data_IF_637166994301
#
_entry.id   IF_637166994301
#
_cell.length_a   1.000
_cell.length_b   1.000
_cell.length_c   1.000
_cell.angle_alpha   90.00
_cell.angle_beta   90.00
_cell.angle_gamma   90.00
#
_symmetry.space_group_name_H-M   'P 1'
#
loop_
_entity.id
_entity.type
_entity.pdbx_description
1 polymer ?
#
# COMPACT_ATOMS: atom_id res chain seq x y z
N UNK A 1 -51.68 -65.48 36.74
CA UNK A 1 -50.78 -65.47 35.10
C UNK A 1 -50.11 -64.15 35.29
N UNK A 2 -48.66 -64.03 35.45
CA UNK A 2 -47.47 -62.76 35.50
C UNK A 2 -46.92 -62.57 34.49
N UNK A 3 -47.83 -61.43 34.16
CA UNK A 3 -47.43 -60.89 32.46
C UNK A 3 -46.17 -60.29 32.20
N UNK A 4 -45.28 -60.10 31.65
CA UNK A 4 -43.51 -60.04 31.40
C UNK A 4 -43.57 -58.95 30.55
N UNK A 5 -43.56 -57.54 30.93
CA UNK A 5 -43.64 -56.86 29.42
C UNK A 5 -42.11 -56.58 29.59
N UNK A 6 -41.64 -56.79 28.00
CA UNK A 6 -40.89 -56.46 27.18
C UNK A 6 -40.56 -55.32 26.82
N UNK A 7 -39.32 -54.60 27.55
CA UNK A 7 -38.54 -53.27 27.17
C UNK A 7 -37.58 -52.91 26.08
N UNK A 8 -38.38 -52.77 24.69
CA UNK A 8 -37.81 -52.67 23.21
C UNK A 8 -37.21 -51.39 23.20
N UNK A 9 -35.68 -51.43 24.03
CA UNK A 9 -34.66 -50.32 23.36
C UNK A 9 -34.73 -49.98 22.15
N UNK A 10 -35.11 -48.84 21.43
CA UNK A 10 -34.79 -48.21 20.28
C UNK A 10 -33.70 -47.92 20.15
N UNK A 11 -32.58 -48.56 18.91
CA UNK A 11 -31.41 -47.84 18.98
C UNK A 11 -31.51 -46.47 18.60
N UNK A 12 -30.21 -45.99 18.70
CA UNK A 12 -30.36 -44.34 18.43
C UNK A 12 -29.65 -44.54 17.48
N UNK A 13 -30.75 -43.71 16.17
CA UNK A 13 -30.10 -43.05 15.07
C UNK A 13 -29.27 -42.57 14.95
N UNK A 14 -28.15 -42.89 14.04
CA UNK A 14 -26.74 -42.22 14.09
C UNK A 14 -26.65 -40.94 13.23
N UNK A 15 -27.05 -39.74 13.62
CA UNK A 15 -27.26 -38.83 13.01
C UNK A 15 -26.01 -38.20 12.71
N UNK A 16 -25.99 -38.66 10.92
CA UNK A 16 -24.85 -38.10 10.60
C UNK A 16 -24.42 -36.50 10.43
N UNK A 17 -24.98 -35.73 11.71
CA UNK A 17 -24.27 -34.82 12.15
C UNK A 17 -22.46 -33.95 11.74
N UNK A 18 -21.89 -35.11 12.16
CA UNK A 18 -20.50 -34.64 11.74
C UNK A 18 -20.36 -34.43 10.01
N UNK A 19 -20.58 -35.20 9.56
CA UNK A 19 -20.72 -35.29 7.65
C UNK A 19 -20.99 -33.62 7.42
N UNK A 20 -22.52 -33.37 7.99
CA UNK A 20 -23.56 -31.79 7.86
C UNK A 20 -22.86 -30.94 8.62
N UNK A 21 -21.99 -30.83 9.50
CA UNK A 21 -21.03 -29.70 9.90
C UNK A 21 -19.64 -29.41 9.37
N UNK A 22 -19.01 -30.73 8.74
CA UNK A 22 -17.86 -30.68 7.71
C UNK A 22 -18.29 -29.96 6.27
N UNK A 23 -19.17 -30.41 5.93
CA UNK A 23 -19.93 -29.59 4.51
C UNK A 23 -20.23 -28.23 5.19
N UNK A 24 -20.63 -27.67 5.89
CA UNK A 24 -20.70 -26.53 6.41
C UNK A 24 -19.76 -25.72 6.24
N UNK A 25 -18.55 -26.20 7.13
CA UNK A 25 -16.94 -26.07 7.09
C UNK A 25 -16.12 -25.29 6.02
N UNK A 26 -16.84 -27.00 5.38
CA UNK A 26 -16.15 -26.76 3.97
C UNK A 26 -16.63 -25.61 2.97
N UNK A 27 -18.06 -25.62 2.89
CA UNK A 27 -19.06 -24.12 2.14
C UNK A 27 -18.17 -22.87 2.88
N UNK A 28 -18.44 -22.95 4.04
CA UNK A 28 -17.47 -21.80 4.54
C UNK A 28 -15.95 -21.31 4.08
N UNK A 29 -15.34 -21.98 4.27
CA UNK A 29 -13.99 -21.82 3.94
C UNK A 29 -13.94 -21.36 2.34
N UNK A 30 -14.51 -22.30 1.25
CA UNK A 30 -14.48 -22.19 -0.22
C UNK A 30 -15.55 -20.46 -0.19
N UNK A 31 -16.17 -19.94 0.70
CA UNK A 31 -16.88 -19.02 0.40
C UNK A 31 -15.84 -17.58 0.91
N UNK A 32 -15.01 -17.78 2.17
CA UNK A 32 -14.09 -17.19 2.86
C UNK A 32 -12.98 -16.99 1.84
N UNK A 33 -12.34 -18.08 1.04
CA UNK A 33 -11.38 -18.03 0.31
C UNK A 33 -11.36 -17.28 -1.48
N UNK A 34 -13.03 -17.67 -1.57
CA UNK A 34 -13.57 -16.82 -2.68
C UNK A 34 -13.85 -15.16 -2.53
N UNK A 35 -14.14 -14.72 -1.44
CA UNK A 35 -14.21 -13.36 -0.99
C UNK A 35 -12.81 -13.05 -0.66
N UNK A 36 -11.90 -13.54 -0.20
CA UNK A 36 -10.22 -13.05 -0.07
C UNK A 36 -10.00 -13.35 -1.94
N UNK A 37 -9.86 -14.05 -2.31
CA UNK A 37 -9.30 -14.21 -3.44
C UNK A 37 -10.08 -12.96 -4.68
N UNK A 38 -11.09 -12.32 -4.28
CA UNK A 38 -12.00 -11.39 -4.79
C UNK A 38 -11.35 -9.68 -4.94
N UNK A 39 -11.39 -10.06 -2.94
CA UNK A 39 -10.97 -8.70 -2.72
C UNK A 39 -9.42 -8.35 -2.34
N UNK A 40 -8.86 -9.57 -2.50
CA UNK A 40 -7.64 -9.11 -2.61
C UNK A 40 -6.82 -9.54 -4.03
N UNK A 41 -6.86 -10.23 -4.51
CA UNK A 41 -6.74 -9.93 -6.36
C UNK A 41 -7.24 -9.20 -7.13
N UNK A 42 -8.18 -8.88 -7.05
CA UNK A 42 -8.64 -7.53 -7.76
C UNK A 42 -8.50 -6.24 -7.55
N UNK A 43 -8.57 -6.05 -6.40
CA UNK A 43 -7.41 -4.46 -5.91
C UNK A 43 -5.60 -4.76 -6.34
N UNK A 44 -5.21 -5.52 -6.32
CA UNK A 44 -3.70 -6.02 -6.68
C UNK A 44 -3.55 -5.75 -7.82
N UNK A 45 -4.52 -5.18 -8.71
CA UNK A 45 -3.93 -4.67 -10.32
C UNK A 45 -2.65 -3.83 -10.21
N UNK A 46 -1.82 -3.63 -9.19
CA UNK A 46 -0.32 -2.57 -9.33
C UNK A 46 0.77 -2.40 -8.14
N UNK A 47 0.48 -4.17 -7.54
CA UNK A 47 1.55 -3.63 -6.63
C UNK A 47 2.86 -3.64 -7.37
N UNK A 48 3.48 -3.21 -7.41
CA UNK A 48 5.30 -3.48 -7.80
C UNK A 48 5.83 -4.68 -7.62
N UNK A 49 5.57 -4.85 -6.75
CA UNK A 49 6.27 -6.03 -5.67
C UNK A 49 5.57 -7.30 -6.06
N UNK A 50 4.17 -7.87 -6.58
CA UNK A 50 3.95 -8.93 -7.17
C UNK A 50 3.76 -8.92 -8.39
N UNK A 51 4.54 -7.99 -9.18
CA UNK A 51 4.77 -8.17 -10.82
C UNK A 51 5.71 -9.05 -11.35
N UNK A 52 5.91 -9.29 -10.37
CA UNK A 52 8.28 -10.25 -10.33
C UNK A 52 7.74 -11.62 -10.82
N UNK A 53 6.37 -12.56 -10.66
CA UNK A 53 5.60 -13.38 -10.97
C UNK A 53 5.19 -13.68 -12.33
N UNK A 54 6.07 -13.18 -13.17
CA UNK A 54 5.63 -13.76 -14.30
C UNK A 54 4.44 -15.26 -14.60
N UNK A 55 3.28 -15.61 -14.93
CA UNK A 55 2.76 -16.67 -15.13
C UNK A 55 1.95 -15.89 -16.73
N UNK A 56 3.44 -16.73 -17.70
CA UNK A 56 2.64 -16.02 -19.02
C UNK A 56 1.55 -17.40 -19.30
N UNK A 57 0.44 -16.89 -20.01
CA UNK A 57 -0.50 -17.53 -20.71
C UNK A 57 -0.81 -16.95 -21.85
N UNK A 58 -0.06 -17.10 -23.20
CA UNK A 58 -0.68 -16.65 -24.06
C UNK A 58 -2.02 -17.46 -24.43
N UNK A 59 -3.30 -16.49 -25.50
CA UNK A 59 -3.99 -17.19 -26.49
C UNK A 59 -4.97 -15.74 -26.55
N UNK A 60 -4.65 -14.84 -27.76
CA UNK A 60 -4.92 -15.28 -29.54
C UNK A 60 -6.10 -14.80 -29.51
N UNK A 61 -6.61 -14.15 -30.64
CA UNK A 61 -7.58 -13.83 -31.67
C UNK A 61 -8.85 -13.34 -31.58
N UNK A 62 -10.08 -12.66 -32.52
CA UNK A 62 -9.80 -12.33 -33.22
C UNK A 62 -11.08 -11.17 -33.60
N UNK A 63 -10.96 -9.98 -34.51
CA UNK A 63 -11.35 -9.60 -35.25
C UNK A 63 -12.55 -9.70 -35.32
N UNK A 64 -13.14 -8.68 -35.88
CA UNK A 64 -14.36 -8.30 -36.61
C UNK A 64 -14.81 -6.82 -36.68
N UNK A 65 -14.92 -5.74 -37.46
CA UNK A 65 -15.03 -5.60 -38.74
C UNK A 65 -16.42 -4.56 -38.43
N UNK A 66 -16.47 -3.07 -39.14
CA UNK A 66 -17.10 -2.59 -40.31
C UNK A 66 -17.07 -1.22 -40.32
N UNK A 67 -16.33 -0.85 -41.52
CA UNK A 67 -17.01 0.44 -41.46
C UNK A 67 -17.79 0.70 -42.74
N UNK A 68 -18.01 1.68 -43.51
CA UNK A 68 -17.89 3.56 -43.47
C UNK A 68 -18.78 4.29 -43.27
N UNK A 69 -18.51 5.67 -43.49
CA UNK A 69 -19.24 6.88 -44.18
C UNK A 69 -18.63 8.05 -44.21
N UNK A 70 -17.97 8.47 -45.60
CA UNK A 70 -17.48 9.56 -46.28
C UNK A 70 -18.04 10.66 -45.68
N UNK A 71 -16.81 11.82 -45.35
CA UNK A 71 -17.08 13.64 -45.12
C UNK A 71 -16.39 13.97 -45.77
N UNK A 72 -15.72 14.15 -46.92
CA UNK A 72 -14.53 15.82 -47.35
C UNK A 72 -15.00 16.68 -46.82
N UNK A 73 -14.42 17.73 -46.19
CA UNK A 73 -13.84 18.77 -47.05
C UNK A 73 -12.54 19.47 -46.47
N UNK A 74 -11.26 20.10 -47.23
CA UNK A 74 -10.52 20.88 -47.47
C UNK A 74 -9.90 21.70 -46.03
N UNK A 75 -8.73 21.41 -46.08
CA UNK A 75 -7.34 22.52 -46.04
C UNK A 75 -7.37 23.43 -46.10
N UNK A 76 -6.67 24.26 -44.78
CA UNK A 76 -6.19 25.03 -44.64
C UNK A 76 -4.82 25.49 -43.87
N UNK A 77 -3.46 25.56 -44.31
CA UNK A 77 -2.76 25.36 -43.40
C UNK A 77 -2.27 26.05 -42.29
N UNK A 78 -1.78 26.04 -41.42
CA UNK A 78 -1.15 27.04 -40.49
C UNK A 78 -0.22 25.55 -39.50
N UNK A 79 0.96 26.01 -39.70
CA UNK A 79 2.63 25.52 -39.17
C UNK A 79 2.31 26.09 -37.51
N UNK A 80 1.72 25.80 -36.55
CA UNK A 80 2.47 26.28 -35.83
C UNK A 80 3.13 24.70 -34.79
N UNK A 81 4.57 25.21 -34.95
CA UNK A 81 5.05 24.05 -34.14
C UNK A 81 4.82 23.86 -32.75
N UNK A 82 3.13 23.47 -32.30
CA UNK A 82 3.27 22.66 -30.96
C UNK A 82 4.35 21.74 -30.18
N UNK A 83 5.28 22.10 -29.65
CA UNK A 83 6.13 21.74 -28.83
C UNK A 83 5.05 20.57 -27.63
N UNK A 84 5.02 19.29 -28.49
CA UNK A 84 4.20 18.33 -27.98
C UNK A 84 5.76 18.29 -26.35
N UNK A 85 4.46 19.20 -25.47
CA UNK A 85 5.12 19.07 -23.81
C UNK A 85 4.92 17.82 -23.40
N UNK A 86 6.14 16.35 -23.38
CA UNK A 86 5.24 15.32 -22.81
C UNK A 86 5.05 15.70 -21.29
N UNK A 87 4.10 15.25 -21.50
CA UNK A 87 3.15 14.99 -19.91
C UNK A 87 4.36 13.62 -18.90
N UNK A 88 4.93 14.86 -18.20
CA UNK A 88 6.01 13.87 -17.24
C UNK A 88 4.73 13.40 -16.40
N UNK A 89 4.89 12.04 -16.22
CA UNK A 89 3.40 11.44 -15.08
C UNK A 89 4.64 11.58 -13.87
N UNK A 90 3.40 11.86 -12.76
CA UNK A 90 3.79 12.19 -11.74
C UNK A 90 3.35 11.16 -10.19
N UNK A 91 4.74 10.58 -9.33
CA UNK A 91 4.12 9.98 -8.26
C UNK A 91 4.03 11.19 -7.13
N UNK A 92 2.69 10.33 -6.40
CA UNK A 92 2.62 11.47 -5.71
C UNK A 92 2.63 10.41 -4.04
N UNK A 93 3.39 11.27 -3.18
CA UNK A 93 2.91 10.77 -1.86
C UNK A 93 2.34 11.94 -0.90
N UNK A 94 1.36 11.32 0.40
CA UNK A 94 0.49 12.28 1.18
C UNK A 94 1.06 11.92 2.42
N UNK A 95 1.08 12.88 2.90
CA UNK A 95 1.24 13.11 4.08
C UNK A 95 0.35 13.75 5.16
N UNK A 96 -0.12 13.27 6.31
CA UNK A 96 -1.23 14.01 7.13
C UNK A 96 -0.83 14.72 8.00
N UNK A 97 -0.81 15.51 7.99
CA UNK A 97 -0.16 16.77 9.51
C UNK A 97 -1.61 17.07 10.03
N UNK A 98 -0.92 17.09 11.24
CA UNK A 98 -2.16 16.98 12.49
C UNK A 98 -1.49 18.47 13.46
N UNK A 99 -0.27 19.19 13.26
CA UNK A 99 0.17 20.22 13.95
C UNK A 99 1.01 20.60 13.43
N UNK A 100 1.15 21.79 13.47
CA UNK A 100 2.58 23.02 13.28
C UNK A 100 2.95 23.09 14.78
N UNK A 101 4.19 23.69 15.20
CA UNK A 101 3.90 24.25 16.64
C UNK A 101 5.84 24.73 16.67
N UNK A 102 6.28 25.77 17.14
CA UNK A 102 7.10 26.58 17.51
C UNK A 102 7.99 26.02 19.19
N UNK A 103 6.77 25.42 19.62
CA UNK A 103 7.30 24.91 20.83
C UNK A 103 7.28 23.37 21.02
N UNK A 104 8.47 22.72 20.91
CA UNK A 104 8.32 20.98 20.79
C UNK A 104 7.92 20.85 21.49
N UNK A 105 7.47 20.96 23.38
CA UNK A 105 6.55 20.31 24.01
C UNK A 105 4.73 19.95 23.32
N UNK A 106 4.91 20.96 22.63
CA UNK A 106 3.24 21.23 22.45
C UNK A 106 3.48 20.11 21.33
N UNK A 107 3.88 19.99 20.15
CA UNK A 107 4.68 18.90 19.34
C UNK A 107 4.41 17.31 19.67
N UNK A 108 5.43 17.24 20.82
CA UNK A 108 5.35 16.20 21.78
C UNK A 108 3.72 15.54 22.48
N UNK A 109 3.34 16.79 23.08
CA UNK A 109 1.60 16.17 23.79
C UNK A 109 1.14 15.91 22.51
N UNK A 110 0.62 16.39 21.40
CA UNK A 110 0.25 15.79 20.16
C UNK A 110 0.77 14.82 19.39
N UNK A 111 1.54 14.37 19.25
CA UNK A 111 2.28 13.33 19.18
C UNK A 111 2.28 12.03 20.27
N UNK A 112 2.12 12.38 21.45
CA UNK A 112 1.49 11.57 22.58
C UNK A 112 -0.04 10.99 22.35
N UNK A 113 -0.98 12.40 22.02
CA UNK A 113 -2.51 11.57 21.72
C UNK A 113 -2.43 11.12 20.49
N UNK A 114 -1.56 10.98 19.26
CA UNK A 114 -1.55 10.86 17.95
C UNK A 114 -1.41 8.96 18.14
N UNK A 115 -0.36 8.93 18.94
CA UNK A 115 0.46 7.61 19.40
C UNK A 115 -0.35 6.12 20.22
N UNK A 116 -2.04 6.86 20.77
CA UNK A 116 -2.42 6.17 20.99
C UNK A 116 -3.21 5.32 19.93
N UNK A 117 -3.25 5.28 18.65
CA UNK A 117 -4.27 4.92 17.64
C UNK A 117 -3.70 4.88 16.51
N UNK A 118 -2.45 5.42 15.99
CA UNK A 118 -1.29 5.60 15.25
C UNK A 118 0.04 5.54 15.06
N UNK A 119 0.84 5.53 14.15
CA UNK A 119 2.45 5.70 14.54
C UNK A 119 3.09 7.18 13.93
N UNK A 120 1.76 8.36 14.83
CA UNK A 120 2.73 9.39 14.25
C UNK A 120 4.20 9.84 14.73
N UNK A 121 4.64 10.41 13.77
CA UNK A 121 6.04 11.37 13.91
C UNK A 121 6.42 12.90 13.86
N UNK A 122 7.18 13.40 14.64
CA UNK A 122 7.82 14.66 14.38
C UNK A 122 8.68 14.72 13.01
N UNK A 123 8.28 15.26 11.99
CA UNK A 123 9.48 16.15 11.29
C UNK A 123 9.51 17.62 11.44
N UNK A 124 10.93 18.16 11.23
CA UNK A 124 11.82 19.38 11.44
C UNK A 124 11.53 19.93 9.80
N UNK A 125 11.22 21.83 10.44
CA UNK A 125 11.27 22.81 9.10
C UNK A 125 11.24 23.88 9.61
N UNK A 126 12.73 24.56 9.56
CA UNK A 126 13.34 25.31 10.41
C UNK A 126 13.25 25.26 11.60
N UNK A 127 12.59 25.69 12.63
CA UNK A 127 12.41 26.39 13.60
C UNK A 127 10.54 25.69 14.44
N UNK A 128 9.95 25.00 12.82
CA UNK A 128 9.23 24.66 13.32
C UNK A 128 9.02 22.53 13.73
N UNK A 129 8.26 22.60 14.79
CA UNK A 129 8.31 21.11 14.93
C UNK A 129 6.52 20.19 14.32
N UNK A 130 6.66 19.58 13.23
CA UNK A 130 5.59 19.35 12.33
C UNK A 130 5.18 17.98 13.03
N UNK A 131 3.91 17.77 13.58
CA UNK A 131 3.33 16.42 13.23
C UNK A 131 2.36 15.52 12.81
N UNK A 132 2.68 14.18 12.10
CA UNK A 132 2.69 13.91 11.02
C UNK A 132 2.06 12.37 11.35
N UNK A 133 0.73 11.76 11.21
CA UNK A 133 -0.38 10.49 11.12
C UNK A 133 0.35 9.67 10.91
N UNK A 134 0.86 10.03 9.40
CA UNK A 134 1.85 9.19 8.52
C UNK A 134 1.71 9.67 6.90
N UNK A 135 2.78 8.85 6.46
CA UNK A 135 2.92 8.93 4.89
C UNK A 135 2.06 7.81 3.94
N UNK A 136 1.47 8.42 3.08
CA UNK A 136 0.76 7.21 2.42
C UNK A 136 0.94 7.40 0.52
N UNK A 137 0.78 6.34 0.18
CA UNK A 137 0.28 6.53 -1.52
C UNK A 137 -1.18 6.79 -1.86
N UNK A 138 -1.27 7.31 -2.76
CA UNK A 138 -2.69 7.74 -3.36
C UNK A 138 -4.13 6.44 -2.60
N UNK A 139 -3.36 5.21 -2.55
CA UNK A 139 -4.90 3.95 -2.80
C UNK A 139 -4.62 3.71 -0.76
N UNK A 140 -3.86 4.18 -0.12
CA UNK A 140 -3.88 4.00 1.69
C UNK A 140 -4.07 5.18 2.17
N UNK A 141 -4.25 6.58 1.73
CA UNK A 141 -4.26 7.75 2.55
C UNK A 141 -5.95 7.47 2.74
N UNK A 142 -6.82 7.20 2.48
CA UNK A 142 -7.79 7.34 2.81
C UNK A 142 -8.39 6.17 4.68
N UNK A 143 -7.43 5.50 4.52
CA UNK A 143 -7.57 4.71 5.84
C UNK A 143 -6.90 5.99 7.02
N UNK A 144 -5.99 6.30 7.13
CA UNK A 144 -4.94 7.52 7.75
C UNK A 144 -6.17 8.34 8.48
N UNK A 145 -6.92 9.04 6.64
CA UNK A 145 -7.82 10.29 6.91
C UNK A 145 -9.24 9.61 7.90
N UNK A 146 -9.58 8.53 7.62
CA UNK A 146 -10.87 8.45 8.32
C UNK A 146 -10.49 7.71 9.95
N UNK A 147 -9.12 7.43 10.29
CA UNK A 147 -8.92 7.17 11.47
C UNK A 147 -8.87 8.75 12.11
N UNK A 148 -8.23 9.37 11.56
CA UNK A 148 -8.24 10.67 12.26
C UNK A 148 -9.42 11.55 12.35
N UNK A 149 -10.62 11.58 11.22
CA UNK A 149 -11.75 11.90 11.40
C UNK A 149 -12.89 11.22 12.22
N UNK A 150 -12.92 9.79 12.56
CA UNK A 150 -13.45 9.37 13.61
C UNK A 150 -12.91 9.51 14.90
N UNK A 151 -11.87 10.06 15.48
CA UNK A 151 -11.02 10.42 16.59
C UNK A 151 -11.35 11.81 16.77
N UNK A 152 -12.07 12.27 15.65
CA UNK A 152 -11.83 14.02 15.90
C UNK A 152 -10.86 14.79 15.60
N UNK A 153 -9.78 14.53 15.15
CA UNK A 153 -8.52 15.12 15.03
C UNK A 153 -8.15 15.87 13.80
N UNK A 154 -8.12 17.14 13.64
CA UNK A 154 -7.79 17.95 12.40
C UNK A 154 -6.41 17.42 11.93
N UNK A 155 -6.99 17.53 10.50
CA UNK A 155 -5.51 17.17 9.37
C UNK A 155 -5.92 18.28 8.44
N UNK A 156 -4.56 18.38 7.52
CA UNK A 156 -4.23 18.68 6.32
C UNK A 156 -3.44 17.64 5.55
N UNK A 157 -4.13 17.42 4.56
CA UNK A 157 -3.06 16.70 3.72
C UNK A 157 -1.95 17.23 2.47
N UNK A 158 -0.56 17.07 3.27
CA UNK A 158 0.49 17.43 2.31
C UNK A 158 0.46 16.87 1.41
N UNK A 159 0.34 17.18 0.02
CA UNK A 159 1.04 16.21 -1.12
C UNK A 159 2.54 16.69 -1.67
N UNK A 160 3.12 15.34 -1.88
CA UNK A 160 4.73 15.45 -2.13
C UNK A 160 4.72 14.79 -3.82
N UNK A 161 4.44 16.06 -4.80
CA UNK A 161 4.64 15.37 -6.51
C UNK A 161 6.54 15.06 -6.75
N UNK A 162 5.80 13.83 -6.90
CA UNK A 162 8.08 13.48 -7.61
C UNK A 162 7.65 13.22 -8.83
N UNK A 163 7.96 14.23 -10.04
CA UNK A 163 8.14 13.92 -11.81
C UNK A 163 8.79 12.50 -11.92
N UNK A 164 8.53 12.07 -12.40
CA UNK A 164 9.06 10.33 -13.27
C UNK A 164 9.51 10.62 -14.52
N UNK A 165 10.70 11.35 -14.57
CA UNK A 165 11.66 11.95 -15.32
C UNK A 165 12.20 10.89 -15.58
N UNK A 166 12.80 9.71 -15.06
CA UNK A 166 13.84 8.72 -15.49
C UNK A 166 13.74 7.26 -14.40
N UNK A 167 14.29 6.43 -14.79
CA UNK A 167 14.16 5.50 -14.39
C UNK A 167 14.88 4.51 -12.77
N UNK A 168 15.67 6.16 -11.99
CA UNK A 168 16.38 6.21 -11.16
C UNK A 168 14.99 6.71 -10.46
N UNK A 169 14.45 7.36 -10.49
CA UNK A 169 13.20 8.42 -10.22
C UNK A 169 11.77 7.24 -10.10
N UNK A 170 11.90 6.66 -10.83
CA UNK A 170 10.78 5.45 -10.75
C UNK A 170 11.36 4.48 -9.62
N UNK A 171 12.12 4.05 -9.64
CA UNK A 171 12.61 3.12 -9.18
C UNK A 171 12.78 3.62 -7.38
N UNK A 172 13.43 4.90 -7.17
CA UNK A 172 12.90 5.44 -6.21
C UNK A 172 11.79 5.71 -4.92
N UNK A 173 10.51 5.59 -6.43
CA UNK A 173 9.11 5.94 -5.57
C UNK A 173 8.79 4.11 -4.79
N UNK A 174 8.79 3.55 -6.22
CA UNK A 174 8.56 2.08 -5.65
C UNK A 174 9.16 1.44 -4.69
N UNK A 175 10.46 1.70 -4.38
CA UNK A 175 11.21 1.40 -3.14
C UNK A 175 10.67 1.90 -1.94
N UNK A 176 10.47 3.32 -2.19
CA UNK A 176 9.51 4.17 -0.87
C UNK A 176 8.11 3.24 -0.90
N UNK A 177 7.62 3.34 -1.69
CA UNK A 177 6.09 2.63 -1.64
C UNK A 177 6.01 1.38 -1.20
N UNK A 178 6.92 0.74 -1.45
CA UNK A 178 6.98 -0.69 -0.97
C UNK A 178 7.54 -0.67 0.68
N UNK A 179 8.56 0.43 0.88
CA UNK A 179 8.79 0.26 2.72
C UNK A 179 7.77 1.03 3.19
N UNK A 180 6.70 2.09 2.75
CA UNK A 180 5.32 2.77 3.16
C UNK A 180 4.27 1.41 3.50
N UNK A 181 3.88 0.98 2.47
CA UNK A 181 3.27 -0.78 2.53
C UNK A 181 3.54 -1.57 4.23
N UNK A 182 5.29 -1.94 4.33
CA UNK A 182 4.70 -2.40 5.57
C UNK A 182 5.19 -1.62 6.80
N UNK A 183 5.50 -0.41 7.30
CA UNK A 183 5.26 0.37 7.66
C UNK A 183 3.87 0.57 7.96
N UNK A 184 2.92 0.80 7.43
CA UNK A 184 1.50 1.06 7.50
C UNK A 184 0.95 0.12 7.70
N UNK A 185 1.24 -1.36 7.48
CA UNK A 185 0.88 -2.74 8.04
C UNK A 185 0.94 -2.72 9.49
N UNK A 186 1.99 -2.76 10.02
CA UNK A 186 2.35 -2.60 11.27
C UNK A 186 1.28 -1.61 12.43
N UNK A 187 1.07 -0.89 11.38
CA UNK A 187 -0.19 0.47 12.18
C UNK A 187 -1.30 -0.27 12.47
N UNK A 188 -1.92 -1.60 11.52
CA UNK A 188 -3.11 -2.13 11.62
C UNK A 188 -3.03 -2.83 13.21
N UNK A 189 -4.46 -2.83 13.57
CA UNK A 189 -4.66 -3.25 14.66
C UNK A 189 -5.09 -4.89 15.28
N UNK A 190 -3.85 -5.49 15.90
CA UNK A 190 -3.57 -6.81 15.96
C UNK A 190 -2.57 -7.28 15.61
N UNK A 191 -1.76 -6.31 14.25
CA UNK A 191 -0.29 -6.58 14.41
C UNK A 191 0.62 -6.37 15.01
N UNK A 192 1.88 -7.37 15.04
CA UNK A 192 2.97 -6.90 16.16
C UNK A 192 4.12 -6.81 15.74
N UNK A 193 4.63 -7.44 14.93
CA UNK A 193 5.87 -7.30 13.59
C UNK A 193 5.55 -7.40 12.18
N UNK A 194 6.36 -7.48 11.22
CA UNK A 194 6.24 -7.61 9.88
C UNK A 194 7.88 -8.36 9.53
N UNK A 195 7.85 -9.15 9.08
CA UNK A 195 8.68 -9.92 8.55
C UNK A 195 9.74 -9.33 6.99
N UNK A 196 10.54 -8.32 7.29
CA UNK A 196 11.32 -7.43 6.21
C UNK A 196 11.63 -8.36 5.17
N UNK A 197 12.32 -9.67 5.04
CA UNK A 197 13.20 -10.92 4.45
C UNK A 197 12.45 -10.04 3.14
N UNK A 198 11.58 -10.16 2.80
CA UNK A 198 10.94 -10.40 1.33
C UNK A 198 11.01 -9.23 0.66
N UNK A 199 10.97 -8.06 1.46
CA UNK A 199 11.17 -6.55 0.99
C UNK A 199 12.62 -6.47 0.69
N UNK A 200 13.64 -7.56 1.49
CA UNK A 200 15.26 -7.12 1.12
C UNK A 200 15.35 -7.97 -0.44
N UNK A 201 14.69 -9.14 -0.32
CA UNK A 201 15.43 -10.14 -1.24
C UNK A 201 14.79 -9.18 -2.66
N UNK A 202 13.05 -8.28 -2.53
CA UNK A 202 13.18 -7.70 -3.75
C UNK A 202 13.93 -6.76 -4.38
N UNK A 203 14.37 -6.11 -3.23
CA UNK A 203 15.17 -4.96 -3.33
C UNK A 203 16.59 -5.39 -3.90
N UNK A 204 17.09 -6.50 -3.65
CA UNK A 204 18.56 -7.25 -4.18
C UNK A 204 17.79 -7.47 -5.71
N UNK A 205 16.60 -7.87 -5.93
CA UNK A 205 16.58 -8.55 -7.21
C UNK A 205 16.08 -7.27 -8.14
N UNK A 206 16.46 -5.53 -8.17
CA UNK A 206 16.58 -4.72 -8.36
C UNK A 206 17.04 -4.28 -9.68
N UNK A 207 16.58 -3.72 -10.26
CA UNK A 207 17.70 -3.59 -11.71
C UNK A 207 18.75 -2.47 -11.41
N UNK A 208 19.73 -2.63 -11.80
CA UNK A 208 20.81 -1.62 -11.23
C UNK A 208 20.34 -0.49 -11.93
N UNK A 209 20.96 0.60 -11.73
CA UNK A 209 20.54 2.05 -12.34
C UNK A 209 22.08 2.53 -12.28
N UNK A 210 22.12 3.66 -13.00
CA UNK A 210 23.60 4.08 -13.78
C UNK A 210 23.31 5.30 -13.16
N UNK A 211 25.21 5.10 -12.79
CA UNK A 211 25.49 6.64 -11.08
C UNK A 211 25.37 7.91 -12.05
N UNK A 212 25.28 8.15 -13.40
CA UNK A 212 24.62 9.50 -14.03
C UNK A 212 23.31 9.91 -13.67
N UNK A 213 22.53 8.80 -13.26
CA UNK A 213 21.02 8.98 -13.08
C UNK A 213 20.84 10.14 -11.79
N UNK A 214 19.57 10.52 -11.78
CA UNK A 214 19.54 11.79 -11.12
C UNK A 214 19.12 11.92 -9.91
N UNK A 215 18.52 10.16 -8.96
CA UNK A 215 18.13 9.56 -8.01
C UNK A 215 19.15 8.26 -7.59
N UNK A 216 20.33 8.23 -8.03
CA UNK A 216 21.26 7.35 -7.75
C UNK A 216 21.61 6.83 -6.50
N UNK A 217 21.92 7.99 -5.83
CA UNK A 217 22.37 8.19 -4.48
C UNK A 217 21.36 8.19 -3.38
N UNK A 218 19.98 8.85 -3.89
CA UNK A 218 18.75 8.42 -2.83
C UNK A 218 18.58 6.71 -3.09
N UNK A 219 18.65 6.23 -4.17
CA UNK A 219 17.94 5.00 -4.26
C UNK A 219 18.92 4.26 -4.07
N UNK A 220 20.53 4.12 -3.70
CA UNK A 220 20.94 3.16 -3.42
C UNK A 220 21.01 3.47 -1.57
N UNK A 221 20.77 4.59 -1.12
CA UNK A 221 21.03 4.95 0.20
C UNK A 221 19.80 4.36 1.03
N UNK A 222 18.31 4.32 0.43
CA UNK A 222 17.25 3.59 0.35
C UNK A 222 17.64 2.54 0.82
N UNK A 223 18.22 1.70 -0.44
CA UNK A 223 18.44 0.04 -0.68
C UNK A 223 19.39 -0.17 0.80
N UNK A 224 20.32 0.31 0.59
CA UNK A 224 21.19 0.13 2.02
C UNK A 224 20.05 0.27 3.60
N UNK A 225 19.30 1.33 3.30
CA UNK A 225 18.94 1.55 4.80
C UNK A 225 17.65 0.35 5.30
N UNK A 226 17.49 0.28 3.97
CA UNK A 226 16.28 -1.39 4.08
C UNK A 226 16.96 -2.17 4.60
N UNK A 227 17.84 -2.88 3.85
CA UNK A 227 19.22 -4.05 4.35
C UNK A 227 19.57 -3.88 5.55
N UNK A 228 19.82 -2.64 5.98
CA UNK A 228 20.28 -2.47 7.49
C UNK A 228 18.67 -2.78 8.67
N UNK A 229 17.63 -2.58 8.05
CA UNK A 229 16.71 -2.91 8.73
C UNK A 229 16.41 -4.60 9.68
N UNK A 230 16.36 -4.41 10.65
CA UNK A 230 15.82 -5.95 11.13
C UNK A 230 15.01 -6.39 10.87
N UNK A 231 15.29 -8.27 10.62
CA UNK A 231 14.69 -9.11 9.63
C UNK A 231 12.72 -9.07 10.17
N UNK A 232 12.72 -8.35 11.55
CA UNK A 232 11.55 -8.21 11.96
C UNK A 232 11.07 -6.98 12.76
N UNK A 233 10.29 -5.91 11.80
CA UNK A 233 9.94 -4.75 11.94
C UNK A 233 8.47 -4.61 13.31
N UNK A 234 8.81 -4.13 14.43
CA UNK A 234 7.79 -4.01 15.09
C UNK A 234 7.79 -2.39 15.02
N UNK A 235 6.40 -2.18 15.90
CA UNK A 235 5.98 -0.60 16.27
C UNK A 235 7.11 0.13 16.51
N UNK A 236 8.32 -0.21 17.60
CA UNK A 236 9.26 0.48 17.77
C UNK A 236 9.95 1.50 16.99
N UNK A 237 9.86 0.43 15.54
CA UNK A 237 11.07 0.95 14.28
C UNK A 237 10.07 1.99 13.51
N UNK A 238 8.73 1.89 13.57
CA UNK A 238 7.54 2.85 12.45
C UNK A 238 8.05 4.28 12.97
N UNK A 239 8.26 5.07 13.95
CA UNK A 239 8.55 6.68 13.96
C UNK A 239 9.82 6.34 13.12
N UNK A 240 11.21 5.79 12.88
CA UNK A 240 12.54 5.76 12.81
C UNK A 240 12.35 5.99 11.44
N UNK A 241 11.41 4.77 10.55
CA UNK A 241 11.25 4.67 9.50
C UNK A 241 10.49 5.78 8.59
N UNK A 242 9.78 6.12 9.13
CA UNK A 242 8.47 7.08 8.92
C UNK A 242 9.58 8.71 8.73
N UNK A 243 10.27 8.64 9.77
CA UNK A 243 11.02 9.83 9.83
C UNK A 243 12.04 9.72 8.44
N UNK A 244 12.61 8.99 8.37
CA UNK A 244 13.82 8.63 7.29
C UNK A 244 12.88 9.14 6.12
N UNK A 245 12.20 8.39 5.83
CA UNK A 245 11.07 8.08 4.19
C UNK A 245 10.65 9.68 4.07
N UNK A 246 10.28 10.34 5.30
CA UNK A 246 10.08 11.97 5.29
C UNK A 246 10.73 12.50 4.78
N UNK A 247 12.27 12.76 5.46
CA UNK A 247 13.79 13.25 5.26
C UNK A 247 14.35 12.86 3.78
N UNK A 248 13.50 11.61 3.12
CA UNK A 248 14.23 11.24 1.42
C UNK A 248 13.04 12.24 0.47
N UNK A 249 11.64 12.25 1.03
CA UNK A 249 10.51 13.00 0.06
C UNK A 249 10.87 14.37 0.45
N UNK A 250 10.99 14.77 1.58
CA UNK A 250 10.98 16.74 1.08
C UNK A 250 12.19 17.35 0.83
N UNK A 251 13.06 16.59 -0.04
CA UNK A 251 13.84 17.03 -1.09
C UNK A 251 13.03 17.16 -1.97
N UNK A 252 12.46 16.78 -2.67
CA UNK A 252 11.44 16.93 -3.65
C UNK A 252 10.86 18.02 -3.45
N UNK A 253 10.15 18.65 -2.04
CA UNK A 253 9.42 19.77 -2.23
C UNK A 253 10.00 20.86 -2.63
N UNK A 254 9.42 21.37 -3.54
CA UNK A 254 9.76 22.94 -4.17
C UNK A 254 8.82 23.88 -3.31
#
# INVERSE_FOLDING_TARGET
MKYTRYNIKSKPKKSNSFLFYLAITLLMALLLGTFIFKFILKDSGKIGFLKGLDISNSEQKQNSGKEPSKGEVKEEGNSSEAKEEKAVLEYNFYILQCGVFKVKSNADETLNTLSSFGNPFIGQEGELSKVYFGIYSDKNIESGASILKEKGVDNTKVTINIPMEDKSTKQFCEIVDSLLQVVNKISESGVKSINSSELKKWIDGLEKIDETMKQYNEVNSLKEYIKALPDEIDKTKDEEVLKYVYDQLIKFKK
#
